data_IF_716034006512
#
_entry.id   IF_716034006512
#
_cell.length_a   1.000
_cell.length_b   1.000
_cell.length_c   1.000
_cell.angle_alpha   90.00
_cell.angle_beta   90.00
_cell.angle_gamma   90.00
#
_symmetry.space_group_name_H-M   'P 1'
#
loop_
_entity.id
_entity.type
_entity.pdbx_description
1 polymer ?
#
# COMPACT_ATOMS: atom_id res chain seq x y z
N UNK A 1 3.67 12.76 -10.60
CA UNK A 1 3.65 11.99 -11.52
C UNK A 1 2.41 10.74 -11.28
N UNK A 2 1.12 11.40 -12.19
CA UNK A 2 0.60 10.39 -11.75
C UNK A 2 0.66 9.21 -12.89
N UNK A 3 0.18 7.29 -11.69
CA UNK A 3 0.18 6.24 -12.41
C UNK A 3 -1.12 5.47 -11.86
N UNK A 4 -1.19 4.50 -12.26
CA UNK A 4 -2.26 3.16 -12.00
C UNK A 4 -1.61 2.79 -11.39
N UNK A 5 -1.22 1.67 -10.09
CA UNK A 5 -0.67 1.14 -9.11
C UNK A 5 -1.56 0.42 -8.49
N UNK A 6 -1.26 -0.74 -8.30
CA UNK A 6 -2.19 -1.71 -7.09
C UNK A 6 -2.19 -1.20 -5.67
N UNK A 7 -2.32 -0.71 -5.08
CA UNK A 7 -2.27 -0.43 -3.77
C UNK A 7 -3.00 -1.18 -2.37
N UNK A 8 -2.45 -1.05 -1.59
CA UNK A 8 -2.65 -1.98 -0.42
C UNK A 8 -2.62 -0.98 0.52
N UNK A 9 -4.41 -0.68 0.95
CA UNK A 9 -4.87 0.30 1.95
C UNK A 9 -5.64 -0.10 2.99
N UNK A 10 -5.41 0.68 3.98
CA UNK A 10 -5.98 0.09 5.70
C UNK A 10 -7.53 1.40 5.29
N UNK A 11 -8.31 0.94 5.25
CA UNK A 11 -9.79 1.06 6.05
C UNK A 11 -10.22 0.64 7.53
N UNK A 12 -10.32 2.04 7.88
CA UNK A 12 -10.76 1.89 9.18
C UNK A 12 -12.59 2.84 8.89
N UNK A 13 -13.58 2.24 9.42
CA UNK A 13 -14.99 2.92 9.27
C UNK A 13 -15.16 3.53 7.79
N UNK A 14 -14.72 2.57 6.68
CA UNK A 14 -14.98 2.92 5.71
C UNK A 14 -14.32 3.93 4.72
N UNK A 15 -13.26 4.30 5.97
CA UNK A 15 -12.48 5.81 5.23
C UNK A 15 -11.13 5.28 5.16
N UNK A 16 -10.79 5.57 3.87
CA UNK A 16 -8.65 5.10 3.95
C UNK A 16 -8.31 5.71 4.79
N UNK A 17 -7.33 5.05 5.64
CA UNK A 17 -6.49 5.60 6.72
C UNK A 17 -4.87 5.70 6.41
N UNK A 18 -4.83 4.41 5.39
CA UNK A 18 -3.26 4.12 5.01
C UNK A 18 -3.36 3.38 4.13
N UNK A 19 -1.94 3.89 3.14
CA UNK A 19 -1.88 2.90 1.88
C UNK A 19 -0.70 2.96 1.33
N UNK A 20 -0.16 1.60 0.80
CA UNK A 20 0.95 1.79 0.30
C UNK A 20 1.10 1.02 -1.16
N UNK A 21 1.97 1.23 -1.91
CA UNK A 21 1.81 0.29 -2.93
C UNK A 21 3.46 0.11 -3.61
N UNK A 22 4.15 0.07 -2.76
CA UNK A 22 5.83 -0.16 -2.89
C UNK A 22 5.94 -0.74 -1.45
N UNK A 23 7.24 -1.95 -1.47
CA UNK A 23 7.86 -2.29 -0.27
C UNK A 23 9.19 -2.43 -0.68
N UNK A 24 10.17 -2.37 0.26
CA UNK A 24 11.54 -2.37 -0.14
C UNK A 24 12.34 -3.73 0.68
N UNK A 25 12.72 -3.96 -0.46
CA UNK A 25 13.53 -5.55 -0.27
C UNK A 25 14.88 -5.11 0.85
N UNK A 26 14.70 -6.26 1.58
CA UNK A 26 15.46 -6.25 3.09
C UNK A 26 16.92 -5.94 3.01
N UNK A 27 17.20 -6.79 1.95
CA UNK A 27 18.72 -6.78 1.56
C UNK A 27 19.59 -5.60 0.76
N UNK A 28 18.24 -5.56 -0.16
CA UNK A 28 19.23 -4.39 -1.10
C UNK A 28 18.78 -3.17 -1.19
N UNK A 29 17.63 -2.90 -0.54
CA UNK A 29 16.69 -1.40 -0.07
C UNK A 29 16.43 -0.86 -0.62
N UNK A 30 16.09 -1.72 -2.56
CA UNK A 30 15.67 -1.19 -3.25
C UNK A 30 13.96 -1.23 -3.08
N UNK A 31 13.40 -0.40 -4.03
CA UNK A 31 12.32 0.22 -3.53
C UNK A 31 11.23 -0.45 -5.24
N UNK A 32 10.06 -1.15 -5.21
CA UNK A 32 9.62 -1.44 -5.95
C UNK A 32 8.15 -1.64 -6.01
N UNK A 33 7.30 -1.92 -7.12
CA UNK A 33 5.97 -1.91 -7.01
C UNK A 33 5.75 -3.48 -6.63
N UNK A 34 4.59 -3.33 -5.78
CA UNK A 34 4.28 -4.38 -5.31
C UNK A 34 3.21 -5.43 -6.26
N UNK A 35 2.37 -5.24 -7.21
CA UNK A 35 1.68 -5.81 -7.97
C UNK A 35 0.43 -6.16 -6.88
N UNK A 36 -0.31 -6.92 -7.89
CA UNK A 36 -1.62 -7.60 -7.55
C UNK A 36 -0.91 -8.88 -6.46
N UNK A 37 -0.56 -9.35 -6.73
CA UNK A 37 0.11 -10.65 -5.93
C UNK A 37 1.21 -10.34 -4.97
N UNK A 38 1.79 -8.74 -5.22
CA UNK A 38 3.22 -8.38 -4.06
C UNK A 38 1.95 -7.83 -2.92
N UNK A 39 0.46 -7.63 -3.13
CA UNK A 39 -0.28 -6.85 -2.36
C UNK A 39 -0.86 -7.67 -1.71
N UNK A 40 -1.12 -8.67 -2.43
CA UNK A 40 -2.18 -9.84 -1.60
C UNK A 40 -1.05 -10.52 -0.36
N UNK A 41 0.38 -10.43 -0.77
CA UNK A 41 1.19 -11.58 -0.27
C UNK A 41 1.41 -10.65 1.17
N UNK A 42 1.52 -9.37 1.11
CA UNK A 42 1.62 -8.42 2.08
C UNK A 42 0.45 -8.30 2.68
N UNK A 43 -0.70 -8.15 2.59
CA UNK A 43 -1.83 -8.12 3.53
C UNK A 43 -2.28 -9.57 4.33
N UNK A 44 -1.83 -10.50 3.72
CA UNK A 44 -1.74 -11.59 4.43
C UNK A 44 -0.63 -11.56 5.70
N UNK A 45 0.50 -10.85 5.64
CA UNK A 45 1.33 -11.05 6.13
C UNK A 45 0.99 -9.63 7.44
N UNK A 46 0.63 -8.57 7.11
CA UNK A 46 0.21 -7.94 7.72
C UNK A 46 -0.90 -8.33 9.42
N UNK A 47 -2.03 -8.87 8.50
CA UNK A 47 -3.26 -9.53 8.90
C UNK A 47 -2.52 -10.51 10.32
N UNK A 48 -1.64 -11.44 9.94
CA UNK A 48 -1.32 -12.55 10.37
C UNK A 48 -0.18 -12.08 11.61
N UNK A 49 0.48 -11.02 11.44
CA UNK A 49 1.76 -10.42 12.66
C UNK A 49 0.85 -9.88 13.42
N UNK A 50 0.17 -8.50 13.08
CA UNK A 50 -0.36 -7.81 14.05
C UNK A 50 -1.86 -7.79 14.34
N UNK A 51 -2.41 -9.00 14.17
CA UNK A 51 -3.79 -9.14 14.63
C UNK A 51 -4.76 -8.42 14.45
N UNK A 52 -4.53 -8.13 12.93
CA UNK A 52 -5.56 -6.82 12.59
C UNK A 52 -7.06 -7.01 12.84
N UNK A 53 -7.46 -8.15 12.40
CA UNK A 53 -8.77 -8.72 12.40
C UNK A 53 -9.03 -8.48 13.29
N UNK A 54 -8.73 -8.02 14.92
CA UNK A 54 -9.08 -7.73 15.73
C UNK A 54 -8.97 -6.21 16.58
N UNK A 55 -8.69 -5.34 15.53
CA UNK A 55 -9.06 -3.92 15.34
C UNK A 55 -10.57 -3.63 14.94
N UNK A 56 -10.54 -2.72 15.12
CA UNK A 56 -12.24 -1.78 15.81
C UNK A 56 -12.38 -1.10 14.20
N UNK A 57 -12.89 -2.25 13.74
CA UNK A 57 -13.60 -2.39 12.10
C UNK A 57 -12.42 -1.77 11.40
N UNK A 58 -11.23 -1.95 11.08
CA UNK A 58 -10.43 -2.03 10.15
C UNK A 58 -10.20 -3.61 9.02
N UNK A 59 -9.73 -2.80 7.96
CA UNK A 59 -9.65 -4.13 6.67
C UNK A 59 -8.88 -3.56 5.72
N UNK A 60 -7.62 -4.61 5.55
CA UNK A 60 -6.77 -3.99 4.49
C UNK A 60 -7.45 -4.28 3.09
N UNK A 61 -7.52 -4.05 1.68
CA UNK A 61 -7.81 -4.34 0.68
C UNK A 61 -6.56 -3.97 -0.31
N UNK A 62 -6.89 -5.25 -1.44
CA UNK A 62 -5.91 -4.84 -2.53
C UNK A 62 -6.48 -4.31 -3.49
N UNK A 63 -6.23 -3.04 -4.13
CA UNK A 63 -6.71 -2.70 -5.20
C UNK A 63 -6.44 -1.96 -5.85
N UNK A 64 -6.79 -1.38 -6.99
CA UNK A 64 -6.07 -0.87 -8.20
C UNK A 64 -6.36 0.66 -8.03
N UNK A 65 -5.69 1.58 -8.16
CA UNK A 65 -6.07 3.12 -8.17
C UNK A 65 -4.91 4.04 -8.38
N UNK A 66 -5.48 5.02 -9.06
CA UNK A 66 -4.98 5.97 -9.40
C UNK A 66 -3.88 7.01 -8.36
N UNK A 67 -2.66 6.51 -8.74
CA UNK A 67 -2.15 7.79 -7.30
C UNK A 67 -1.04 8.72 -7.81
N UNK A 68 -0.93 9.56 -7.32
CA UNK A 68 0.12 11.19 -7.63
C UNK A 68 1.44 10.36 -6.42
N UNK A 69 2.38 10.30 -7.61
CA UNK A 69 3.79 10.05 -6.58
C UNK A 69 4.72 10.92 -6.85
N UNK A 70 5.80 11.13 -5.53
CA UNK A 70 7.21 12.07 -5.63
C UNK A 70 7.86 11.20 -5.60
N UNK A 71 9.15 12.08 -5.57
CA UNK A 71 10.45 10.69 -4.82
C UNK A 71 10.67 11.76 -3.73
N UNK A 72 10.83 11.40 -2.71
CA UNK A 72 11.17 11.64 -1.25
C UNK A 72 12.84 11.82 -1.03
N UNK A 73 13.42 12.38 0.23
CA UNK A 73 14.64 13.14 0.55
C UNK A 73 15.65 11.85 -0.03
N UNK A 74 15.55 11.05 0.10
CA UNK A 74 16.09 9.39 -0.10
C UNK A 74 16.17 9.10 -1.24
N UNK A 75 15.47 9.65 -2.45
CA UNK A 75 15.63 9.35 -3.68
C UNK A 75 14.57 8.24 -3.67
N UNK A 76 13.65 7.63 -3.09
CA UNK A 76 12.74 6.59 -3.23
C UNK A 76 11.43 7.42 -3.76
N UNK A 77 10.55 6.72 -4.87
CA UNK A 77 9.13 6.80 -5.11
C UNK A 77 8.67 6.62 -4.31
N UNK A 78 7.67 7.39 -3.78
CA UNK A 78 6.98 7.21 -2.69
C UNK A 78 5.45 8.01 -3.37
N UNK A 79 3.97 7.43 -2.54
CA UNK A 79 2.68 7.69 -3.09
C UNK A 79 2.55 9.36 -2.47
N UNK A 80 2.63 10.51 -2.95
CA UNK A 80 2.19 11.43 -2.61
C UNK A 80 0.43 11.32 -1.86
N UNK A 81 -0.31 10.87 -2.82
CA UNK A 81 -1.61 11.21 -2.91
C UNK A 81 -2.49 10.28 -3.57
N UNK A 82 -3.10 9.50 -2.55
CA UNK A 82 -3.81 8.36 -3.25
C UNK A 82 -4.92 8.79 -3.94
N UNK A 83 -5.86 8.77 -5.22
CA UNK A 83 -6.76 9.19 -6.26
C UNK A 83 -7.95 7.35 -6.34
N UNK A 84 -8.68 8.15 -6.87
CA UNK A 84 -9.52 7.10 -7.40
C UNK A 84 -9.15 5.56 -7.30
N UNK A 85 -10.63 4.64 -7.22
CA UNK A 85 -10.13 3.14 -7.70
C UNK A 85 -10.51 3.20 -9.27
N UNK A 86 -9.78 2.27 -9.92
CA UNK A 86 -10.04 2.19 -11.26
C UNK A 86 -10.18 1.02 -11.75
#
# INVERSE_FOLDING_TARGET
MEIVLFTLVLYINDVPKEWMAYWEDPVTKEHSQMGLSGCLWQRRNISRLSGFQNTQGGRYVCERRRVTTRVNWEGNTVIDKLGDKV
#
